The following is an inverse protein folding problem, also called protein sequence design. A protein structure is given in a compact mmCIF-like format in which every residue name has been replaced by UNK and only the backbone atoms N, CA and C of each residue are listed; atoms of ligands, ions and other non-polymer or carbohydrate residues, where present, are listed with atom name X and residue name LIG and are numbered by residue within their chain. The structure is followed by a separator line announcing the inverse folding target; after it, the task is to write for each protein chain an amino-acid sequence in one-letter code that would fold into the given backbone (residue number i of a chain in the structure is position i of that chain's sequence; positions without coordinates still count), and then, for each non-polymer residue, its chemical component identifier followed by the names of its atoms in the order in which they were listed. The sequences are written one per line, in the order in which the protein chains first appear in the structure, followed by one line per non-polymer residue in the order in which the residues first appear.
data_IF_890891727624
#
_entry.id   IF_890891727624
#
_cell.length_a   1.000
_cell.length_b   1.000
_cell.length_c   1.000
_cell.angle_alpha   90.00
_cell.angle_beta   90.00
_cell.angle_gamma   90.00
#
_symmetry.space_group_name_H-M   'P 1'
#
loop_
_entity.id
_entity.type
_entity.pdbx_description
1 polymer ?
#
# COMPACT_ATOMS: atom_id res chain seq x y z
N UNK A 1 0.69 -7.15 -1.76
CA UNK A 1 -0.44 -7.43 -0.88
C UNK A 1 -1.74 -7.45 -1.45
N UNK A 2 -2.54 -8.54 -1.63
CA UNK A 2 -3.80 -7.99 -1.99
C UNK A 2 -4.63 -7.57 -0.65
N UNK A 3 -5.31 -6.62 -1.04
CA UNK A 3 -6.91 -6.19 0.33
C UNK A 3 -8.19 -6.36 -0.45
N UNK A 4 -8.68 -6.61 1.07
CA UNK A 4 -10.07 -6.75 0.51
C UNK A 4 -10.94 -6.45 1.72
N UNK A 5 -11.53 -5.28 1.71
CA UNK A 5 -12.64 -4.85 2.59
C UNK A 5 -14.01 -5.44 2.74
N UNK A 6 -14.37 -5.87 3.78
CA UNK A 6 -16.01 -6.51 3.86
C UNK A 6 -16.73 -5.40 4.31
N UNK A 7 -17.54 -5.00 4.53
CA UNK A 7 -18.98 -4.37 5.23
C UNK A 7 -20.30 -4.94 5.23
N UNK A 8 -20.86 -4.43 6.32
CA UNK A 8 -22.24 -5.13 6.29
C UNK A 8 -22.62 -6.22 7.05
N UNK A 9 -23.53 -6.82 7.49
CA UNK A 9 -23.80 -7.96 8.58
C UNK A 9 -22.79 -9.49 8.05
N UNK A 10 -21.77 -9.55 9.11
CA UNK A 10 -21.57 -10.85 9.08
C UNK A 10 -19.87 -10.69 8.19
N UNK A 11 -19.51 -9.77 8.17
CA UNK A 11 -18.22 -9.71 7.31
C UNK A 11 -17.08 -10.06 7.88
N UNK A 12 -17.01 -10.22 9.14
CA UNK A 12 -15.95 -11.18 10.21
C UNK A 12 -16.06 -12.01 9.42
N UNK A 13 -17.45 -12.91 9.22
CA UNK A 13 -17.82 -14.36 8.86
C UNK A 13 -17.17 -14.87 7.61
N UNK A 14 -17.37 -13.63 6.79
CA UNK A 14 -17.32 -13.85 5.40
C UNK A 14 -15.80 -13.49 5.62
N UNK A 15 -14.95 -12.70 5.70
CA UNK A 15 -13.41 -12.85 5.73
C UNK A 15 -13.08 -14.39 6.67
N UNK A 16 -13.11 -14.77 7.49
CA UNK A 16 -12.73 -15.95 8.14
C UNK A 16 -13.04 -17.63 7.22
N UNK A 17 -14.32 -17.12 6.05
CA UNK A 17 -14.51 -18.47 5.20
C UNK A 17 -13.74 -18.51 4.26
N UNK A 18 -13.63 -17.16 3.89
CA UNK A 18 -12.59 -16.85 2.87
C UNK A 18 -11.12 -16.64 2.77
N UNK A 19 -10.71 -16.84 3.85
CA UNK A 19 -9.09 -16.98 4.11
C UNK A 19 -8.45 -18.47 3.87
N UNK A 20 -8.85 -19.16 4.04
CA UNK A 20 -8.89 -21.15 3.48
C UNK A 20 -8.75 -20.94 2.09
N UNK A 21 -9.38 -20.39 1.55
CA UNK A 21 -9.32 -20.33 -0.09
C UNK A 21 -8.52 -19.52 -0.43
N UNK A 22 -7.46 -18.32 -0.35
CA UNK A 22 -6.19 -17.71 -0.80
C UNK A 22 -4.71 -18.56 -0.67
N UNK A 23 -4.29 -18.46 -2.00
CA UNK A 23 -2.82 -18.79 -1.80
C UNK A 23 -1.85 -17.99 -1.10
N UNK A 24 -1.79 -18.25 0.04
CA UNK A 24 -0.77 -17.44 1.12
C UNK A 24 -0.95 -17.11 2.33
N UNK A 25 -0.23 -16.23 2.75
CA UNK A 25 -0.16 -15.76 4.46
C UNK A 25 -0.99 -14.92 4.17
N UNK A 26 -2.50 -14.90 5.29
CA UNK A 26 -3.56 -14.13 5.22
C UNK A 26 -3.41 -13.28 6.68
N UNK A 27 -3.48 -11.76 6.71
CA UNK A 27 -4.17 -11.01 7.72
C UNK A 27 -5.41 -10.87 7.44
N UNK A 28 -5.98 -11.17 8.74
CA UNK A 28 -7.51 -10.73 8.90
C UNK A 28 -7.23 -9.95 10.04
N UNK A 29 -8.06 -8.29 10.05
CA UNK A 29 -8.07 -7.23 10.71
C UNK A 29 -9.47 -6.94 10.80
N UNK A 30 -10.00 -6.67 12.00
CA UNK A 30 -11.17 -6.04 12.40
C UNK A 30 -11.19 -4.73 13.01
N UNK A 31 -12.39 -3.73 12.73
CA UNK A 31 -12.61 -2.39 13.21
C UNK A 31 -13.13 -2.79 14.45
N UNK A 32 -12.55 -2.60 15.49
CA UNK A 32 -13.03 -2.64 16.85
C UNK A 32 -14.14 -1.35 17.27
N UNK A 33 -14.83 -1.83 18.06
CA UNK A 33 -15.65 -0.48 19.02
C UNK A 33 -14.16 0.36 19.65
N UNK A 34 -14.53 1.84 20.07
CA UNK A 34 -13.26 2.45 20.49
C UNK A 34 -13.14 2.31 22.21
N UNK A 35 -13.56 1.31 23.04
CA UNK A 35 -13.71 1.03 24.35
C UNK A 35 -13.57 -0.15 24.03
N UNK A 36 -13.00 -1.60 22.88
CA UNK A 36 -12.62 -2.59 22.84
C UNK A 36 -11.44 -3.28 23.29
N UNK A 37 -11.18 -2.01 22.78
CA UNK A 37 -9.30 -2.16 22.49
C UNK A 37 -8.36 -1.88 24.53
N UNK A 38 -8.87 -2.96 25.20
CA UNK A 38 -8.54 -2.89 26.68
C UNK A 38 -7.22 -2.95 26.70
N UNK A 39 -6.18 -1.94 27.43
CA UNK A 39 -4.99 -2.85 27.68
C UNK A 39 -4.77 -2.80 29.45
N UNK A 40 -3.92 -3.85 29.72
CA UNK A 40 -3.54 -4.33 31.10
C UNK A 40 -2.06 -3.68 31.52
N UNK A 41 -1.58 -2.46 30.82
CA UNK A 41 -0.80 -1.82 30.76
C UNK A 41 -1.03 -0.30 31.42
N UNK A 42 -0.18 -0.16 32.43
CA UNK A 42 -0.30 1.36 33.21
C UNK A 42 -0.89 2.51 32.17
N UNK A 43 -1.79 3.40 32.35
CA UNK A 43 -1.84 4.67 31.71
C UNK A 43 -1.00 5.36 31.56
N UNK A 44 0.11 5.56 31.99
CA UNK A 44 1.78 5.73 31.42
C UNK A 44 2.13 5.74 30.39
N UNK A 45 1.77 4.26 29.73
CA UNK A 45 2.30 3.16 28.92
C UNK A 45 1.84 3.68 27.52
N UNK A 46 2.14 4.31 26.47
CA UNK A 46 1.68 4.51 25.36
C UNK A 46 1.62 3.37 24.15
N UNK A 47 1.87 1.90 24.39
CA UNK A 47 1.98 0.75 23.81
C UNK A 47 2.95 -0.62 24.72
N UNK A 48 2.21 -1.47 24.50
CA UNK A 48 2.67 -2.85 25.19
C UNK A 48 2.76 -3.80 24.65
N UNK A 49 3.95 -4.88 24.09
CA UNK A 49 4.36 -5.68 22.94
C UNK A 49 4.17 -7.59 24.07
N UNK A 50 3.73 -7.95 23.98
CA UNK A 50 4.17 -9.49 24.02
C UNK A 50 4.80 -10.39 23.40
N UNK A 51 6.05 -10.64 23.39
CA UNK A 51 6.61 -11.83 22.74
C UNK A 51 6.74 -13.16 22.38
N UNK A 52 6.35 -13.94 22.72
CA UNK A 52 6.93 -15.37 23.17
C UNK A 52 7.92 -16.38 22.55
N UNK A 53 8.96 -17.33 22.94
CA UNK A 53 9.75 -17.31 22.79
C UNK A 53 9.92 -18.28 21.23
N UNK A 54 8.54 -18.91 20.66
CA UNK A 54 8.01 -19.36 19.42
C UNK A 54 7.83 -18.02 18.82
N UNK A 55 7.74 -17.01 18.56
CA UNK A 55 7.50 -15.61 17.88
C UNK A 55 5.68 -15.34 17.23
N UNK A 56 4.85 -15.94 18.86
CA UNK A 56 3.57 -15.32 18.48
C UNK A 56 3.95 -14.05 19.32
N UNK A 57 2.89 -13.49 18.96
CA UNK A 57 3.29 -12.01 19.52
C UNK A 57 1.67 -11.17 19.85
N UNK A 58 1.31 -10.48 20.54
CA UNK A 58 0.10 -9.46 20.80
C UNK A 58 0.78 -7.96 21.11
N UNK A 59 0.40 -7.20 20.80
CA UNK A 59 0.06 -5.73 21.14
C UNK A 59 -0.79 -4.70 21.33
N UNK A 60 -1.21 -3.61 21.90
CA UNK A 60 -1.74 -2.59 22.13
C UNK A 60 -0.80 -1.61 22.39
N UNK A 61 -1.69 -0.08 21.42
CA UNK A 61 -0.75 1.18 21.29
C UNK A 61 -2.11 2.30 21.20
N UNK A 62 -1.78 3.10 20.62
CA UNK A 62 -2.32 4.37 20.62
C UNK A 62 -2.16 4.86 18.94
N UNK A 63 -2.61 5.68 18.48
CA UNK A 63 -1.99 6.69 16.95
C UNK A 63 -1.53 5.81 16.05
N UNK A 64 -2.19 4.61 15.75
CA UNK A 64 -1.99 3.43 14.21
C UNK A 64 -3.44 3.91 13.80
N UNK A 65 -3.01 4.33 12.40
CA UNK A 65 -3.94 4.25 11.34
C UNK A 65 -3.81 2.94 10.75
N UNK A 66 -4.81 3.01 9.50
CA UNK A 66 -4.85 1.95 8.69
C UNK A 66 -4.05 1.30 7.49
N UNK A 67 -3.59 2.90 7.17
CA UNK A 67 -2.09 2.55 6.14
C UNK A 67 -1.63 2.44 6.75
N UNK A 68 -0.74 2.40 7.85
CA UNK A 68 0.65 2.37 8.79
C UNK A 68 0.78 0.85 9.02
N UNK A 69 -0.33 -0.10 9.75
CA UNK A 69 -0.75 -0.98 9.63
C UNK A 69 -1.11 -1.83 8.55
N UNK A 70 -1.55 -1.67 7.26
CA UNK A 70 -1.38 -1.97 5.57
C UNK A 70 0.05 -2.24 4.97
N UNK A 71 0.70 -0.77 5.78
CA UNK A 71 2.02 -1.14 5.53
C UNK A 71 2.98 -2.09 6.31
N UNK A 72 2.95 -2.44 7.24
CA UNK A 72 3.60 -3.60 7.97
C UNK A 72 3.08 -4.67 7.44
N UNK A 73 1.82 -5.12 7.68
CA UNK A 73 1.06 -6.21 7.25
C UNK A 73 1.58 -6.86 5.43
N UNK A 74 2.02 -5.64 4.38
CA UNK A 74 2.45 -5.96 3.57
C UNK A 74 3.89 -6.73 3.27
N UNK A 75 4.29 -6.68 4.24
CA UNK A 75 6.07 -7.05 4.25
C UNK A 75 6.06 -8.65 4.70
N UNK A 76 4.81 -9.04 5.38
CA UNK A 76 4.48 -10.54 6.06
C UNK A 76 2.94 -11.47 5.09
N UNK A 77 2.65 -10.84 4.38
CA UNK A 77 1.49 -11.54 4.30
C UNK A 77 1.09 -10.89 2.62
N UNK A 78 0.68 -11.98 2.10
CA UNK A 78 0.21 -11.82 0.53
C UNK A 78 -1.18 -11.20 0.63
N UNK A 79 -2.06 -11.30 1.85
CA UNK A 79 -3.29 -11.20 1.91
C UNK A 79 -3.77 -10.38 3.23
N UNK A 80 -4.69 -9.22 3.24
CA UNK A 80 -5.00 -8.73 4.08
C UNK A 80 -6.60 -9.01 3.48
N UNK A 81 -7.83 -9.14 5.03
CA UNK A 81 -9.22 -9.37 5.05
C UNK A 81 -9.52 -8.09 6.11
N UNK A 82 -10.54 -7.30 5.54
CA UNK A 82 -10.33 -6.46 6.65
C UNK A 82 -12.19 -6.57 6.78
N UNK A 83 -12.74 -5.92 7.85
CA UNK A 83 -14.02 -6.07 8.68
C UNK A 83 -14.26 -4.89 8.90
N UNK A 84 -15.90 -4.31 8.51
CA UNK A 84 -16.35 -2.56 9.03
C UNK A 84 -15.24 -1.92 9.22
N UNK A 85 -14.27 -1.85 7.65
CA UNK A 85 -13.67 -0.14 7.80
C UNK A 85 -14.68 0.39 6.15
N UNK A 86 -15.75 0.97 6.73
CA UNK A 86 -16.71 1.23 5.27
C UNK A 86 -15.93 2.62 4.43
N UNK A 87 -15.41 3.76 5.32
CA UNK A 87 -14.91 4.98 5.03
C UNK A 87 -13.22 4.45 3.96
N UNK A 88 -12.78 3.12 4.53
CA UNK A 88 -11.20 3.09 3.88
C UNK A 88 -11.18 2.93 1.85
N UNK A 89 -10.28 2.95 1.48
CA UNK A 89 -9.82 3.55 -0.08
C UNK A 89 -9.46 2.39 -0.42
N UNK A 90 -9.78 1.03 -0.04
CA UNK A 90 -9.41 -0.32 -0.73
C UNK A 90 -10.73 -0.82 -1.66
N UNK A 91 -10.55 -1.81 -2.78
CA UNK A 91 -11.30 -2.72 -3.11
C UNK A 91 -12.65 -3.30 -1.81
N UNK A 92 -13.67 -2.98 -1.84
CA UNK A 92 -14.70 -3.30 -1.06
C UNK A 92 -15.92 -4.10 -1.01
N UNK A 93 -16.35 -4.83 -0.57
CA UNK A 93 -17.57 -6.05 -0.82
C UNK A 93 -18.26 -5.53 0.26
N UNK A 94 -19.60 -4.97 -0.31
CA UNK A 94 -20.64 -4.79 0.23
C UNK A 94 -21.77 -5.79 0.94
N UNK A 95 -22.21 -5.97 2.05
CA UNK A 95 -23.13 -7.05 2.49
C UNK A 95 -24.77 -6.03 2.66
N UNK A 96 -25.13 -6.63 2.07
CA UNK A 96 -26.94 -6.10 2.34
C UNK A 96 -26.71 -4.45 2.23
N UNK A 97 -26.83 -4.15 1.15
CA UNK A 97 -26.82 -2.57 1.08
C UNK A 97 -26.06 -1.76 1.91
N UNK A 98 -24.71 -2.29 2.72
CA UNK A 98 -24.37 -1.19 3.16
C UNK A 98 -23.26 -0.04 2.70
N UNK A 99 -23.55 0.79 2.98
CA UNK A 99 -22.51 1.95 2.01
C UNK A 99 -21.18 1.84 2.75
N UNK A 100 -20.17 2.08 1.41
CA UNK A 100 -18.66 2.05 1.97
C UNK A 100 -18.27 2.97 0.47
N UNK A 101 -17.33 3.49 0.80
CA UNK A 101 -16.47 4.48 -0.46
C UNK A 101 -15.90 3.43 -1.49
N UNK A 102 -15.03 2.26 -1.77
CA UNK A 102 -15.29 1.74 -2.86
C UNK A 102 -15.68 0.01 -3.14
N UNK A 103 -16.83 0.20 -3.31
CA UNK A 103 -17.70 -1.01 -3.26
C UNK A 103 -17.21 -1.87 -4.92
N UNK A 104 -16.63 -2.55 -5.19
CA UNK A 104 -16.21 -3.00 -6.08
C UNK A 104 -17.19 -4.60 -6.11
N UNK A 105 -17.59 -4.97 -4.65
CA UNK A 105 -18.68 -6.05 -4.98
C UNK A 105 -20.04 -6.10 -4.23
N UNK A 106 -21.18 -6.30 -4.95
CA UNK A 106 -22.16 -6.35 -3.77
C UNK A 106 -23.08 -7.80 -3.40
N UNK A 107 -23.25 -8.22 -2.40
CA UNK A 107 -23.94 -9.03 -2.10
C UNK A 107 -25.39 -9.10 -1.31
N UNK A 108 -26.76 -9.73 -1.01
CA UNK A 108 -27.68 -9.76 -0.43
C UNK A 108 -26.79 -10.07 1.12
N UNK A 109 -26.08 -11.11 1.06
CA UNK A 109 -25.32 -11.94 2.53
C UNK A 109 -24.52 -12.97 2.01
N UNK A 110 -23.88 -12.87 3.15
CA UNK A 110 -22.79 -14.00 3.36
C UNK A 110 -22.91 -14.79 2.48
N UNK A 111 -24.09 -15.92 2.07
CA UNK A 111 -23.94 -17.29 1.66
C UNK A 111 -24.19 -16.98 0.03
N UNK A 112 -24.51 -15.82 -0.65
CA UNK A 112 -24.80 -15.41 -1.90
C UNK A 112 -23.09 -15.09 -2.51
N UNK A 113 -22.61 -15.33 -2.15
CA UNK A 113 -20.57 -15.04 -2.55
C UNK A 113 -20.28 -16.25 -2.66
N UNK A 114 -19.62 -16.21 -4.30
CA UNK A 114 -19.43 -16.93 -5.02
C UNK A 114 -17.18 -16.96 -4.35
N UNK A 115 -17.36 -17.62 -3.47
CA UNK A 115 -15.47 -17.48 -2.75
C UNK A 115 -14.38 -18.02 -3.87
N UNK A 116 -14.82 -18.96 -5.00
CA UNK A 116 -13.89 -19.07 -5.77
C UNK A 116 -13.62 -17.83 -7.09
N UNK A 117 -14.86 -17.33 -7.50
CA UNK A 117 -14.86 -15.76 -7.86
C UNK A 117 -14.02 -14.75 -7.05
N UNK A 118 -14.69 -14.73 -5.80
CA UNK A 118 -14.13 -13.41 -5.29
C UNK A 118 -12.53 -13.84 -4.75
N UNK A 119 -11.92 -14.83 -5.04
CA UNK A 119 -10.66 -15.10 -4.97
C UNK A 119 -9.92 -14.35 -6.18
N UNK A 120 -10.46 -14.79 -7.26
CA UNK A 120 -9.74 -14.33 -8.88
C UNK A 120 -9.99 -12.57 -8.37
N UNK A 121 -11.32 -12.20 -8.36
CA UNK A 121 -11.31 -11.28 -8.00
C UNK A 121 -10.27 -10.00 -7.12
N UNK A 122 -9.59 -10.73 -6.42
CA UNK A 122 -8.90 -10.24 -5.01
C UNK A 122 -7.55 -9.54 -5.80
N UNK A 123 -7.29 -11.31 -6.47
CA UNK A 123 -5.79 -11.11 -7.37
C UNK A 123 -5.51 -10.06 -8.44
N UNK A 124 -7.12 -9.81 -9.17
CA UNK A 124 -6.99 -8.61 -10.25
C UNK A 124 -7.09 -7.38 -9.51
N UNK A 125 -7.05 -7.25 -8.62
CA UNK A 125 -6.74 -5.69 -7.73
C UNK A 125 -5.45 -5.54 -7.57
N UNK A 126 -5.50 -4.44 -7.93
CA UNK A 126 -3.83 -3.49 -7.78
C UNK A 126 -3.47 -3.81 -6.26
N UNK A 127 -2.26 -4.32 -6.47
CA UNK A 127 -1.95 -5.06 -4.74
C UNK A 127 -0.96 -3.38 -4.06
N UNK A 128 -1.71 -3.62 -2.35
CA UNK A 128 -1.36 -2.80 -1.38
C UNK A 128 0.28 -3.13 -1.63
N UNK A 129 1.29 -1.94 -2.11
CA UNK A 129 2.52 -1.73 -1.94
C UNK A 129 3.28 -0.23 -1.17
N UNK A 130 4.03 -1.00 -0.07
CA UNK A 130 4.88 -0.21 0.82
C UNK A 130 6.85 0.10 0.29
N UNK A 131 7.01 0.71 0.91
CA UNK A 131 8.13 1.30 0.53
C UNK A 131 8.64 -0.17 1.26
N UNK A 132 8.74 -0.33 2.79
CA UNK A 132 9.22 -1.54 2.82
C UNK A 132 9.04 -2.82 2.14
N UNK A 133 8.01 -3.40 1.74
CA UNK A 133 7.68 -4.47 0.96
C UNK A 133 7.85 -4.54 0.31
N UNK A 134 8.87 -3.69 -0.38
CA UNK A 134 10.03 -2.81 -2.31
C UNK A 134 11.00 -3.24 -1.48
N UNK A 135 11.72 -2.91 -0.38
CA UNK A 135 13.05 -3.44 0.32
C UNK A 135 13.43 -4.67 0.05
N UNK A 136 12.37 -5.43 0.81
CA UNK A 136 12.28 -6.87 1.43
C UNK A 136 12.48 -7.63 0.19
N UNK A 137 11.58 -7.24 -0.89
CA UNK A 137 11.37 -7.26 -2.54
C UNK A 137 12.87 -7.73 -2.75
N UNK A 138 13.91 -6.53 -2.66
CA UNK A 138 14.96 -6.49 -3.53
C UNK A 138 15.82 -6.95 -2.68
N UNK A 139 15.86 -7.69 -1.30
CA UNK A 139 16.53 -7.87 -0.54
C UNK A 139 16.55 -9.66 -1.18
N UNK A 140 15.74 -9.92 -1.65
CA UNK A 140 15.51 -11.39 -2.30
C UNK A 140 16.51 -11.54 -3.61
N UNK A 141 16.76 -10.89 -4.41
CA UNK A 141 17.62 -10.64 -5.58
C UNK A 141 18.71 -11.92 -5.09
N UNK A 142 19.17 -12.46 -6.27
CA UNK A 142 20.18 -13.47 -6.18
C UNK A 142 21.64 -12.97 -6.13
N UNK A 143 21.65 -11.67 -6.67
CA UNK A 143 22.92 -11.35 -6.28
C UNK A 143 23.01 -10.30 -4.97
N UNK A 144 22.19 -10.50 -4.03
CA UNK A 144 22.18 -9.31 -2.61
C UNK A 144 23.22 -9.69 -2.26
N UNK A 145 24.21 -10.83 -2.03
CA UNK A 145 24.86 -11.60 -1.43
C UNK A 145 26.32 -10.32 -1.42
N UNK A 146 26.27 -9.65 -2.91
CA UNK A 146 27.09 -8.75 -3.58
C UNK A 146 26.76 -7.33 -3.06
N UNK A 147 25.59 -7.01 -3.16
CA UNK A 147 25.28 -5.89 -1.99
C UNK A 147 25.34 -5.20 -0.97
N UNK A 148 25.56 -3.83 -1.30
CA UNK A 148 26.59 -3.20 -0.07
C UNK A 148 25.42 -1.67 0.52
N UNK A 149 24.76 -1.52 -0.55
CA UNK A 149 23.49 -0.57 -0.50
C UNK A 149 22.29 -0.68 -1.07
N UNK A 150 21.43 -0.09 -0.04
CA UNK A 150 20.27 0.13 -1.23
C UNK A 150 19.91 1.29 -0.91
N UNK A 151 19.18 2.32 -2.04
CA UNK A 151 19.06 3.67 -1.54
C UNK A 151 17.33 3.67 -2.37
N UNK A 152 16.65 4.86 -1.60
CA UNK A 152 15.37 4.58 -1.78
C UNK A 152 14.93 6.22 -2.14
N UNK A 153 14.10 6.30 -3.07
CA UNK A 153 13.53 7.52 -3.06
C UNK A 153 12.08 7.23 -2.79
N UNK A 154 11.36 8.14 -2.15
CA UNK A 154 9.99 8.19 -1.78
C UNK A 154 9.48 10.02 -1.91
N UNK A 155 8.20 9.76 -2.52
CA UNK A 155 7.56 10.78 -2.92
C UNK A 155 6.46 11.48 -2.18
N UNK A 156 6.13 12.14 -1.89
CA UNK A 156 5.22 12.27 -0.46
C UNK A 156 3.84 13.41 -0.53
N UNK A 157 2.94 13.45 -0.66
CA UNK A 157 1.92 14.10 -0.84
C UNK A 157 2.15 15.10 0.44
N UNK A 158 2.31 16.47 -0.17
CA UNK A 158 2.90 17.68 0.87
C UNK A 158 1.04 18.52 1.07
N UNK A 159 1.24 19.17 2.18
CA UNK A 159 0.01 19.69 2.63
C UNK A 159 0.47 21.50 1.92
N UNK A 160 1.13 21.83 1.43
CA UNK A 160 1.71 22.87 0.88
C UNK A 160 2.78 23.19 0.21
N UNK A 161 3.00 23.56 -1.18
CA UNK A 161 4.16 23.85 -1.70
C UNK A 161 4.86 25.16 -1.04
N UNK A 162 3.96 26.01 -0.98
CA UNK A 162 4.52 27.60 -0.63
C UNK A 162 3.80 27.97 0.64
N UNK A 163 4.46 28.59 1.94
CA UNK A 163 3.42 29.50 3.15
C UNK A 163 1.99 30.37 2.52
N UNK A 164 2.22 30.64 1.28
CA UNK A 164 1.11 31.33 1.04
C UNK A 164 0.03 30.78 0.61
N UNK A 165 0.41 29.19 -0.27
CA UNK A 165 -0.15 28.24 -1.24
C UNK A 165 -1.83 28.02 0.02
N UNK A 166 -2.76 27.41 -0.02
CA UNK A 166 -4.05 27.20 0.13
C UNK A 166 -3.87 25.51 0.06
N UNK A 167 -3.88 25.06 1.44
CA UNK A 167 -3.59 23.08 2.10
C UNK A 167 -4.26 22.71 0.48
N UNK A 168 -3.36 22.14 -0.01
CA UNK A 168 -3.48 20.22 -0.54
C UNK A 168 -4.14 19.05 0.35
N UNK A 169 -5.32 19.29 0.30
CA UNK A 169 -6.01 17.88 1.33
C UNK A 169 -5.71 16.35 0.86
N UNK A 170 -5.79 16.44 -0.69
CA UNK A 170 -5.63 15.10 -1.67
C UNK A 170 -4.97 15.63 -3.12
N UNK A 171 -4.60 14.49 -3.34
CA UNK A 171 -4.47 14.30 -4.93
C UNK A 171 -4.49 12.98 -5.52
N UNK A 172 -5.62 13.14 -6.74
CA UNK A 172 -6.02 12.16 -7.49
C UNK A 172 -5.08 11.73 -8.39
N UNK A 173 -4.70 10.47 -8.66
CA UNK A 173 -3.40 10.17 -9.66
C UNK A 173 -4.22 9.06 -10.06
N UNK A 174 -3.97 9.14 -12.26
CA UNK A 174 -4.36 8.07 -12.62
C UNK A 174 -3.50 7.90 -13.52
N UNK A 175 -3.32 6.46 -13.71
CA UNK A 175 -2.35 5.70 -14.77
C UNK A 175 -2.62 5.19 -16.03
N UNK A 176 -2.28 5.47 -17.38
CA UNK A 176 -3.08 4.15 -17.96
C UNK A 176 -2.68 2.67 -18.22
N UNK A 177 -3.63 2.04 -17.72
CA UNK A 177 -2.70 0.86 -17.29
C UNK A 177 -2.16 0.09 -18.36
N UNK A 178 -1.29 -1.14 -18.04
CA UNK A 178 -0.13 -1.58 -18.83
C UNK A 178 0.68 -0.73 -19.50
N UNK A 179 0.72 0.55 -20.09
CA UNK A 179 1.54 1.63 -20.83
C UNK A 179 2.89 2.35 -19.31
N UNK A 180 2.26 2.90 -18.18
CA UNK A 180 2.66 2.80 -17.20
C UNK A 180 3.50 1.93 -16.53
N UNK A 181 3.26 1.03 -16.10
CA UNK A 181 3.77 -0.02 -15.84
C UNK A 181 4.85 -1.01 -16.90
N UNK A 182 4.81 -1.22 -18.18
CA UNK A 182 5.87 -1.30 -19.03
C UNK A 182 7.19 -0.46 -19.05
N UNK A 183 6.34 0.96 -19.11
CA UNK A 183 7.54 1.97 -19.03
C UNK A 183 8.34 2.08 -17.69
N UNK A 184 7.82 2.01 -16.95
CA UNK A 184 8.78 1.67 -15.66
C UNK A 184 9.57 0.15 -15.30
N UNK A 185 9.19 -1.07 -16.18
CA UNK A 185 9.82 -2.01 -16.22
C UNK A 185 10.79 -1.91 -17.69
N UNK A 186 11.00 -0.98 -18.40
CA UNK A 186 11.71 -0.76 -19.53
C UNK A 186 12.79 0.33 -18.47
N UNK A 187 12.46 0.87 -17.93
CA UNK A 187 13.30 2.19 -17.09
C UNK A 187 13.93 0.95 -15.97
N UNK A 188 13.52 0.48 -15.52
CA UNK A 188 14.22 -1.02 -14.25
C UNK A 188 15.65 -1.48 -14.72
N UNK A 189 14.81 -2.38 -16.23
CA UNK A 189 15.66 -3.09 -16.68
C UNK A 189 17.21 -2.17 -17.03
N UNK A 190 16.78 -1.08 -17.79
CA UNK A 190 17.77 -0.08 -18.00
C UNK A 190 18.87 0.51 -17.20
N UNK A 191 17.76 0.80 -16.01
CA UNK A 191 18.98 1.00 -15.00
C UNK A 191 19.80 -0.08 -14.28
N UNK A 192 18.51 -1.55 -14.42
CA UNK A 192 19.64 -2.57 -13.41
C UNK A 192 21.31 -2.96 -14.75
N UNK A 193 21.24 -2.15 -16.11
CA UNK A 193 22.39 -3.06 -16.88
C UNK A 193 23.55 -1.75 -16.49
N UNK A 194 23.56 -1.65 -15.70
CA UNK A 194 24.73 -0.91 -15.09
C UNK A 194 25.11 -1.73 -14.18
N UNK A 195 27.25 -1.40 -14.43
CA UNK A 195 27.84 -2.33 -13.21
C UNK A 195 27.70 -2.14 -12.43
N UNK A 196 27.45 -2.95 -11.11
CA UNK A 196 27.51 -2.82 -9.74
C UNK A 196 25.70 -2.07 -8.78
N UNK A 197 24.87 -2.47 -10.26
CA UNK A 197 23.03 -2.31 -9.86
C UNK A 197 22.66 -3.42 -9.82
N UNK A 198 22.04 -4.33 -9.27
CA UNK A 198 21.11 -5.38 -9.20
C UNK A 198 19.48 -5.50 -9.16
N UNK A 199 19.02 -4.54 -8.43
CA UNK A 199 17.57 -4.63 -8.65
C UNK A 199 16.99 -3.11 -8.97
N UNK A 200 16.47 -3.10 -9.73
CA UNK A 200 15.67 -1.51 -9.51
C UNK A 200 13.90 -1.99 -9.27
N UNK A 201 13.83 -1.55 -8.46
CA UNK A 201 11.92 -1.73 -8.25
C UNK A 201 11.28 0.16 -7.89
N UNK A 202 10.29 0.39 -8.80
CA UNK A 202 9.47 1.29 -8.54
C UNK A 202 7.75 1.28 -8.80
N UNK A 203 7.31 1.73 -8.24
CA UNK A 203 5.78 1.67 -7.85
C UNK A 203 5.32 3.53 -7.81
N UNK A 204 4.28 3.31 -8.25
CA UNK A 204 3.61 4.68 -8.07
C UNK A 204 2.52 4.13 -7.82
N UNK A 205 1.23 4.61 -6.37
CA UNK A 205 0.27 4.63 -6.17
C UNK A 205 -0.73 5.12 -7.33
N UNK A 206 -2.05 4.87 -7.39
CA UNK A 206 -3.13 5.33 -7.95
C UNK A 206 -4.56 5.49 -7.12
N UNK A 207 -5.36 6.09 -7.63
CA UNK A 207 -6.27 6.74 -6.62
C UNK A 207 -6.37 8.18 -6.19
N UNK A 208 -7.29 8.03 -5.27
CA UNK A 208 -7.20 9.60 -4.24
C UNK A 208 -5.87 9.26 -3.37
N UNK A 209 -5.35 10.54 -2.57
CA UNK A 209 -4.16 9.95 -1.78
C UNK A 209 -4.19 10.90 -0.81
N UNK A 210 -4.45 11.16 0.56
CA UNK A 210 -4.76 11.93 1.35
C UNK A 210 -3.37 12.99 1.58
N UNK A 211 -3.18 14.07 2.52
CA UNK A 211 -2.18 14.74 2.55
C UNK A 211 -1.37 13.76 3.56
N UNK A 212 0.10 14.26 3.19
CA UNK A 212 1.15 13.17 4.47
C UNK A 212 1.17 11.58 3.99
N UNK A 213 0.29 11.17 3.19
CA UNK A 213 1.00 9.65 2.40
C UNK A 213 1.77 9.48 1.13
N UNK A 214 2.55 8.20 1.13
CA UNK A 214 3.71 8.12 0.17
C UNK A 214 2.61 8.14 -1.00
N UNK A 215 2.83 8.74 -1.87
CA UNK A 215 2.70 8.25 -3.67
C UNK A 215 3.34 7.05 -4.52
N UNK A 216 4.58 7.50 -4.42
CA UNK A 216 6.03 6.97 -5.07
C UNK A 216 7.17 6.37 -4.42
N UNK A 217 7.78 5.64 -4.95
CA UNK A 217 8.82 4.59 -4.15
C UNK A 217 9.76 4.31 -5.36
N UNK A 218 11.36 4.28 -5.60
CA UNK A 218 11.96 3.57 -6.12
C UNK A 218 12.86 3.17 -5.05
N UNK A 219 13.33 1.90 -5.33
CA UNK A 219 14.33 1.51 -4.35
C UNK A 219 15.19 0.39 -5.80
N UNK A 220 16.55 1.12 -5.49
CA UNK A 220 17.69 0.46 -6.26
C UNK A 220 18.76 -0.39 -4.94
N UNK A 221 18.93 -1.77 -4.58
CA UNK A 221 19.78 -2.65 -4.69
C UNK A 221 21.23 -2.43 -5.40
N UNK A 222 22.07 -2.01 -4.78
CA UNK A 222 23.48 -2.10 -5.44
C UNK A 222 24.87 -2.51 -4.83
N UNK A 223 26.05 -2.64 -5.35
CA UNK A 223 27.40 -3.04 -4.83
C UNK A 223 27.64 -1.42 -4.27
N UNK A 224 27.59 -0.82 -4.51
CA UNK A 224 27.90 0.32 -3.30
C UNK A 224 27.36 1.62 -3.48
N UNK A 225 27.24 2.31 -2.38
CA UNK A 225 26.53 3.87 -2.71
C UNK A 225 26.69 4.64 -3.97
N UNK A 226 27.53 4.62 -4.23
CA UNK A 226 27.71 5.54 -5.50
C UNK A 226 26.65 5.13 -6.29
N UNK A 227 26.86 4.45 -6.91
CA UNK A 227 25.55 3.68 -8.19
C UNK A 227 24.36 3.67 -7.44
N UNK A 228 24.37 3.03 -6.03
CA UNK A 228 22.48 3.67 -5.86
C UNK A 228 22.38 4.24 -5.58
N UNK A 229 23.35 5.54 -5.44
CA UNK A 229 22.62 7.18 -5.37
C UNK A 229 22.49 7.38 -6.53
N UNK A 230 23.20 7.77 -7.97
CA UNK A 230 23.21 7.78 -9.02
C UNK A 230 21.96 7.32 -9.57
N UNK A 231 21.77 6.35 -9.33
CA UNK A 231 20.31 5.11 -10.14
C UNK A 231 19.66 5.30 -9.44
N UNK A 232 19.22 5.40 -8.09
CA UNK A 232 17.87 6.26 -7.68
C UNK A 232 17.95 7.70 -7.89
N UNK A 233 18.50 8.19 -7.86
CA UNK A 233 18.08 9.82 -8.73
C UNK A 233 17.49 9.65 -10.31
N UNK A 234 18.28 9.11 -10.93
CA UNK A 234 17.92 8.72 -12.38
C UNK A 234 16.78 8.10 -12.24
N UNK A 235 16.27 7.10 -11.39
CA UNK A 235 15.02 6.23 -11.76
C UNK A 235 14.16 7.46 -11.57
N UNK A 236 13.88 7.76 -10.46
CA UNK A 236 13.19 9.26 -10.07
C UNK A 236 12.74 10.32 -10.92
N UNK A 237 14.08 10.81 -11.70
CA UNK A 237 13.55 11.23 -12.88
C UNK A 237 12.77 11.02 -14.32
N UNK A 238 13.96 9.75 -14.60
CA UNK A 238 12.99 9.26 -15.78
C UNK A 238 11.20 8.93 -15.17
N UNK A 239 11.38 7.90 -14.31
CA UNK A 239 10.08 7.90 -13.50
C UNK A 239 8.94 9.18 -14.12
N UNK A 240 9.23 10.25 -13.64
CA UNK A 240 8.80 11.29 -13.76
C UNK A 240 8.66 11.86 -15.12
N UNK A 241 9.76 12.38 -16.22
CA UNK A 241 9.98 12.21 -17.50
C UNK A 241 8.97 11.51 -18.35
N UNK A 242 8.91 10.23 -18.11
CA UNK A 242 9.16 9.19 -19.10
C UNK A 242 7.74 8.56 -19.22
N UNK A 243 7.00 8.30 -17.58
CA UNK A 243 5.97 7.52 -17.34
C UNK A 243 4.22 8.14 -17.06
N UNK A 244 3.62 7.92 -18.26
CA UNK A 244 2.17 8.97 -18.39
C UNK A 244 1.59 8.34 -17.25
N UNK A 245 1.69 9.17 -15.87
CA UNK A 245 0.79 9.11 -15.09
C UNK A 245 0.25 10.49 -14.88
N UNK A 246 -1.11 11.18 -14.93
CA UNK A 246 -2.20 12.09 -14.38
C UNK A 246 -2.51 12.35 -13.33
N UNK A 247 -2.39 13.61 -12.69
CA UNK A 247 -2.68 14.39 -11.47
C UNK A 247 -3.53 15.18 -11.49
N UNK A 248 -4.65 15.01 -10.60
CA UNK A 248 -5.57 16.52 -10.18
C UNK A 248 -5.50 16.66 -8.25
N UNK A 249 -5.26 17.75 -8.34
CA UNK A 249 -5.19 18.54 -7.29
C UNK A 249 -6.32 19.11 -6.49
N UNK A 250 -6.79 18.33 -5.30
CA UNK A 250 -7.63 18.64 -4.36
C UNK A 250 -7.22 19.89 -3.23
N UNK A 251 -7.67 21.12 -3.42
CA UNK A 251 -7.41 22.32 -2.02
C UNK A 251 -8.88 22.40 -1.42
N UNK A 252 -8.22 22.83 -0.34
CA UNK A 252 -9.65 23.37 0.32
C UNK A 252 -10.19 24.79 -0.07
N UNK A 253 -10.34 25.31 -1.16
CA UNK A 253 -10.71 26.17 -1.75
C UNK A 253 -11.40 26.08 -3.05
N UNK A 254 -10.56 25.04 -4.11
CA UNK A 254 -11.35 24.67 -5.51
C UNK A 254 -10.36 23.19 -5.74
N UNK A 255 -11.38 22.82 -6.91
CA UNK A 255 -10.84 21.31 -7.32
C UNK A 255 -10.24 22.07 -8.86
N UNK A 256 -8.80 21.20 -9.41
CA UNK A 256 -8.40 21.86 -10.42
C UNK A 256 -6.98 20.94 -11.08
N UNK A 257 -7.30 20.02 -12.33
CA UNK A 257 -6.58 19.21 -12.72
C UNK A 257 -5.26 20.02 -13.19
N UNK A 258 -4.03 19.30 -13.12
CA UNK A 258 -2.61 20.02 -13.26
C UNK A 258 -1.96 19.24 -13.75
N UNK A 259 -2.04 19.46 -15.62
CA UNK A 259 -0.94 18.82 -16.48
C UNK A 259 0.24 19.22 -16.34
N UNK A 260 1.02 18.63 -15.66
CA UNK A 260 2.43 18.81 -15.68
C UNK A 260 3.10 17.89 -16.83
N UNK A 261 3.85 18.77 -17.62
CA UNK A 261 3.89 18.10 -19.20
C UNK A 261 5.71 17.51 -19.20
#
# INVERSE_FOLDING_TARGET
MHVLGVVGPGATVLCERLAPHLDGRVATVESLPHDAAESDAPDSVSGAYGLTPAGKWVAVGADRDLDGLLDELSTRYDYALLSGFPDAHIPTLSLGDTDAENVVVSADGTNEVDLDKLTADIESFEPHISLEALVEQAKTDPQAEYAGAIATFTGRVRAKESEDDAPTTSLEFEKYDGVAESTMATISEELESRDGVYRVLMHHRVGVIEDGQDIVFVVVLAGHRTEAFRTVEDGINRLKDEVPIFKKETTVDEQFWVHER
#
